data_IF_966559832911
#
_entry.id   IF_966559832911
#
_cell.length_a   1.000
_cell.length_b   1.000
_cell.length_c   1.000
_cell.angle_alpha   90.00
_cell.angle_beta   90.00
_cell.angle_gamma   90.00
#
_symmetry.space_group_name_H-M   'P 1'
#
loop_
_entity.id
_entity.type
_entity.pdbx_description
1 polymer ?
#
# COMPACT_ATOMS: atom_id res chain seq x y z
N UNK A 1 -0.47 -8.16 12.87
CA UNK A 1 -0.53 -9.31 11.56
C UNK A 1 -1.81 -10.30 12.20
N UNK A 2 -2.39 -10.03 10.89
CA UNK A 2 -3.32 -10.86 10.91
C UNK A 2 -4.25 -11.89 9.53
N UNK A 3 -4.81 -12.86 9.97
CA UNK A 3 -5.22 -13.54 8.70
C UNK A 3 -4.13 -14.26 7.40
N UNK A 4 -3.02 -13.90 8.10
CA UNK A 4 -1.77 -14.77 7.14
C UNK A 4 -1.73 -16.01 6.73
N UNK A 5 -1.35 -17.05 8.08
CA UNK A 5 -1.61 -18.36 7.79
C UNK A 5 -2.84 -18.98 7.18
N UNK A 6 -3.75 -18.60 7.93
CA UNK A 6 -5.07 -18.91 8.31
C UNK A 6 -5.86 -17.99 8.79
N UNK A 7 -7.33 -17.80 8.84
CA UNK A 7 -8.12 -17.21 8.82
C UNK A 7 -8.05 -17.03 10.82
N UNK A 8 -8.42 -17.71 11.60
CA UNK A 8 -8.50 -18.19 13.01
C UNK A 8 -8.01 -16.95 13.66
N UNK A 9 -7.05 -16.15 13.78
CA UNK A 9 -6.61 -14.95 14.10
C UNK A 9 -7.25 -13.73 13.78
N UNK A 10 -8.08 -13.44 13.02
CA UNK A 10 -8.37 -12.08 12.63
C UNK A 10 -9.61 -11.58 13.82
N UNK A 11 -10.50 -12.62 13.89
CA UNK A 11 -11.75 -12.26 14.66
C UNK A 11 -10.50 -11.73 15.83
N UNK A 12 -10.06 -12.71 16.83
CA UNK A 12 -9.21 -12.02 17.78
C UNK A 12 -8.22 -10.89 17.77
N UNK A 13 -7.78 -10.57 16.54
CA UNK A 13 -6.85 -9.66 15.92
C UNK A 13 -8.08 -8.45 16.34
N UNK A 14 -9.26 -8.26 15.75
CA UNK A 14 -10.46 -7.26 15.77
C UNK A 14 -10.60 -6.50 17.13
N UNK A 15 -10.55 -8.03 17.91
CA UNK A 15 -10.73 -7.83 19.48
C UNK A 15 -10.32 -7.03 20.35
N UNK A 16 -8.65 -6.47 19.95
CA UNK A 16 -7.51 -6.15 20.52
C UNK A 16 -8.00 -4.95 19.79
N UNK A 17 -8.63 -3.59 19.30
CA UNK A 17 -8.73 -2.56 18.70
C UNK A 17 -7.68 -1.80 18.23
N UNK A 18 -6.50 -3.07 17.11
CA UNK A 18 -5.54 -2.77 16.54
C UNK A 18 -5.84 -0.73 16.27
N UNK A 19 -4.33 -0.10 16.15
CA UNK A 19 -4.53 0.94 15.13
C UNK A 19 -4.57 0.44 13.48
N UNK A 20 -3.88 -0.55 13.05
CA UNK A 20 -4.44 -1.30 11.88
C UNK A 20 -3.92 -2.56 11.84
N UNK A 21 -4.29 -3.63 10.90
CA UNK A 21 -4.37 -5.09 10.61
C UNK A 21 -3.18 -5.07 9.68
N UNK A 22 -2.45 -6.28 9.06
CA UNK A 22 -1.29 -6.26 8.45
C UNK A 22 -1.61 -7.65 8.32
N UNK A 23 -1.59 -8.01 6.25
CA UNK A 23 -1.53 -9.00 5.40
C UNK A 23 -3.02 -9.65 5.17
N UNK A 24 -3.96 -9.79 6.14
CA UNK A 24 -5.08 -10.39 5.74
C UNK A 24 -5.35 -11.16 4.60
N UNK A 25 -4.29 -12.10 4.08
CA UNK A 25 -4.47 -12.91 2.99
C UNK A 25 -5.56 -13.41 2.74
N UNK A 26 -5.97 -13.90 4.23
CA UNK A 26 -7.21 -15.10 4.53
C UNK A 26 -8.34 -14.72 4.82
N UNK A 27 -8.61 -13.03 4.40
CA UNK A 27 -9.54 -12.78 5.35
C UNK A 27 -11.30 -12.68 4.35
N UNK A 28 -12.26 -13.07 4.48
CA UNK A 28 -13.03 -13.48 3.86
C UNK A 28 -14.07 -12.28 4.55
N UNK A 29 -15.34 -12.01 3.57
CA UNK A 29 -16.25 -10.72 4.09
C UNK A 29 -16.95 -10.29 4.82
N UNK A 30 -17.55 -11.65 5.40
CA UNK A 30 -18.07 -11.77 6.82
C UNK A 30 -16.64 -10.56 8.19
N UNK A 31 -15.27 -10.63 7.78
CA UNK A 31 -14.16 -10.25 8.87
C UNK A 31 -14.47 -8.88 8.32
N UNK A 32 -13.94 -8.45 6.67
CA UNK A 32 -14.12 -7.44 5.74
C UNK A 32 -14.95 -6.24 6.77
N UNK A 33 -16.40 -6.73 6.56
CA UNK A 33 -17.54 -5.81 7.12
C UNK A 33 -17.07 -5.72 8.64
N UNK A 34 -16.61 -6.13 9.48
CA UNK A 34 -16.31 -6.10 10.95
C UNK A 34 -15.12 -5.04 10.94
N UNK A 35 -14.19 -5.23 9.81
CA UNK A 35 -13.19 -4.46 10.10
C UNK A 35 -13.43 -3.16 9.65
N UNK A 36 -14.22 -3.16 8.69
CA UNK A 36 -14.87 -1.85 8.53
C UNK A 36 -15.55 -1.08 9.58
N UNK A 37 -16.44 -1.70 10.04
CA UNK A 37 -17.54 -1.40 10.78
C UNK A 37 -16.50 -0.56 12.31
N UNK A 38 -15.50 -1.65 12.52
CA UNK A 38 -14.27 -1.07 13.44
C UNK A 38 -13.46 0.26 13.20
N UNK A 39 -13.37 0.56 12.01
CA UNK A 39 -13.03 1.79 11.18
C UNK A 39 -11.37 1.21 11.20
N UNK A 40 -10.73 -0.06 11.10
CA UNK A 40 -9.68 -0.47 11.47
C UNK A 40 -8.76 -0.61 9.89
N UNK A 41 -8.28 0.32 9.97
CA UNK A 41 -7.19 0.58 8.17
C UNK A 41 -6.56 -0.77 8.09
N UNK A 42 -5.82 -0.93 7.01
CA UNK A 42 -5.27 -3.18 6.58
C UNK A 42 -4.14 -2.21 5.85
N UNK A 43 -2.86 -3.05 6.33
CA UNK A 43 -2.00 -3.08 5.60
C UNK A 43 -1.17 -4.24 4.93
N UNK A 44 -1.57 -4.24 3.49
CA UNK A 44 -1.08 -5.39 2.83
C UNK A 44 0.13 -5.27 2.31
N UNK A 45 0.88 -6.55 2.44
CA UNK A 45 2.50 -6.97 2.03
C UNK A 45 2.36 -7.43 1.00
N UNK A 46 2.13 -6.86 -0.39
CA UNK A 46 1.49 -7.91 -0.85
C UNK A 46 2.61 -8.57 -2.04
N UNK A 47 3.97 -8.41 -1.81
CA UNK A 47 5.36 -8.65 -2.38
C UNK A 47 5.77 -9.52 -1.63
N UNK A 48 5.63 -9.50 -0.29
CA UNK A 48 6.13 -10.69 0.91
C UNK A 48 5.12 -11.69 0.88
N UNK A 49 4.08 -11.57 0.40
CA UNK A 49 3.06 -12.94 0.89
C UNK A 49 3.01 -13.56 -0.44
N UNK A 50 3.44 -13.27 -1.58
CA UNK A 50 3.65 -13.97 -2.93
C UNK A 50 4.82 -14.91 -2.57
N UNK A 51 5.92 -14.44 -2.23
CA UNK A 51 7.25 -15.21 -2.11
C UNK A 51 7.09 -16.27 -1.22
N UNK A 52 6.58 -16.03 0.09
CA UNK A 52 6.37 -16.45 1.39
C UNK A 52 5.25 -17.96 0.97
N UNK A 53 4.72 -17.42 -0.06
CA UNK A 53 2.88 -18.22 -0.67
C UNK A 53 1.92 -18.38 0.70
N UNK A 54 2.20 -17.39 2.17
CA UNK A 54 1.01 -17.12 2.42
C UNK A 54 -0.82 -16.48 2.01
N UNK A 55 -0.87 -16.81 0.51
CA UNK A 55 -1.92 -16.48 -0.28
C UNK A 55 -1.33 -14.92 -0.64
N UNK A 56 -3.00 -14.68 -1.16
CA UNK A 56 -3.28 -13.23 -1.81
C UNK A 56 -4.14 -12.39 -1.01
N UNK A 57 -4.01 -10.88 -0.82
CA UNK A 57 -5.11 -10.67 0.22
C UNK A 57 -6.09 -10.25 -1.01
N UNK A 58 -7.35 -9.88 -0.47
CA UNK A 58 -8.60 -10.04 -1.44
C UNK A 58 -8.83 -8.46 -1.93
N UNK A 59 -7.81 -7.61 -2.25
CA UNK A 59 -7.85 -6.29 -2.22
C UNK A 59 -8.61 -5.86 -2.60
N UNK A 60 -9.22 -5.95 -4.19
CA UNK A 60 -10.39 -5.32 -4.56
C UNK A 60 -11.48 -5.51 -3.04
N UNK A 61 -12.29 -6.92 -3.03
CA UNK A 61 -13.16 -6.81 -2.12
C UNK A 61 -12.87 -5.55 -0.66
N UNK A 62 -11.38 -5.53 -0.70
CA UNK A 62 -11.83 -4.72 0.65
C UNK A 62 -11.86 -2.87 0.27
N UNK A 63 -11.57 -3.02 -1.05
CA UNK A 63 -11.52 -1.61 -1.36
C UNK A 63 -13.24 -0.81 -2.15
N UNK A 64 -13.88 -2.55 -2.13
CA UNK A 64 -15.20 -2.49 -3.00
C UNK A 64 -16.16 -2.00 -1.32
N UNK A 65 -15.56 -2.78 -0.20
CA UNK A 65 -16.65 -2.58 0.94
C UNK A 65 -15.69 -1.50 1.78
N UNK A 66 -15.19 -0.38 1.21
CA UNK A 66 -14.25 0.71 1.60
C UNK A 66 -13.44 1.01 2.77
N UNK A 67 -13.54 -0.19 2.85
CA UNK A 67 -11.22 -0.10 3.87
C UNK A 67 -10.52 0.92 3.07
N UNK A 68 -9.79 1.39 4.16
CA UNK A 68 -8.72 1.94 4.11
C UNK A 68 -7.43 1.23 3.89
N UNK A 69 -6.89 0.71 2.48
CA UNK A 69 -6.11 -0.28 2.35
C UNK A 69 -4.75 0.90 1.99
N UNK A 70 -3.47 0.47 2.63
CA UNK A 70 -1.90 0.62 2.18
C UNK A 70 -1.39 0.15 1.74
N UNK A 71 -0.31 0.00 1.43
CA UNK A 71 0.82 -1.05 1.16
C UNK A 71 1.90 -0.96 2.06
N UNK A 72 2.61 -2.41 2.46
CA UNK A 72 4.03 -2.31 3.41
C UNK A 72 4.89 -3.20 2.17
N UNK A 73 6.22 -3.15 2.49
CA UNK A 73 7.29 -4.18 2.35
C UNK A 73 7.35 -5.16 2.69
N UNK A 74 6.97 -5.24 4.13
CA UNK A 74 7.17 -6.18 5.33
C UNK A 74 8.82 -6.07 5.34
N UNK A 75 9.25 -7.54 5.79
CA UNK A 75 10.69 -7.68 6.61
C UNK A 75 11.95 -7.61 5.26
N UNK A 76 12.79 -7.64 5.51
CA UNK A 76 14.03 -6.73 4.52
C UNK A 76 14.48 -8.35 4.13
N UNK A 77 14.07 -9.46 4.64
CA UNK A 77 14.60 -10.77 4.25
C UNK A 77 14.54 -11.73 3.05
N UNK A 78 13.01 -11.09 2.84
CA UNK A 78 12.64 -11.27 1.52
C UNK A 78 12.73 -10.57 0.46
N UNK A 79 12.17 -9.13 0.92
CA UNK A 79 12.16 -8.16 -0.28
C UNK A 79 12.90 -7.26 0.04
N UNK A 80 13.66 -6.42 -0.58
CA UNK A 80 13.74 -4.44 -0.57
C UNK A 80 13.13 -3.84 0.27
N UNK A 81 13.29 -2.95 0.89
CA UNK A 81 12.62 -1.63 1.46
C UNK A 81 12.59 -0.86 0.20
N UNK A 82 11.50 -1.06 -1.05
CA UNK A 82 11.45 -0.57 -1.72
C UNK A 82 9.87 -0.32 -2.40
N UNK A 83 9.28 0.91 -2.25
CA UNK A 83 7.65 1.57 -2.41
C UNK A 83 7.17 1.09 -3.72
N UNK A 84 8.83 1.79 -4.35
CA UNK A 84 8.61 1.58 -6.14
C UNK A 84 8.14 -0.01 -6.65
N UNK A 85 8.88 -0.82 -6.01
CA UNK A 85 8.38 -2.32 -6.68
C UNK A 85 7.60 -2.57 -5.55
N UNK A 86 6.94 -2.16 -4.71
CA UNK A 86 5.61 -1.99 -4.19
C UNK A 86 4.16 -2.30 -5.61
N UNK A 87 4.42 -0.65 -5.46
CA UNK A 87 3.32 0.12 -6.67
C UNK A 87 3.55 -0.70 -7.99
N UNK A 88 4.74 -1.30 -8.79
CA UNK A 88 5.02 -1.78 -9.91
C UNK A 88 4.11 -3.48 -9.70
N UNK A 89 4.59 -3.47 -8.68
CA UNK A 89 3.76 -5.14 -8.45
C UNK A 89 2.62 -5.65 -8.15
N UNK A 90 1.96 -4.52 -7.50
CA UNK A 90 0.49 -4.08 -7.47
C UNK A 90 -0.12 -3.69 -8.63
N UNK A 91 0.55 -3.21 -9.26
CA UNK A 91 0.15 -1.96 -10.80
C UNK A 91 -0.07 -3.83 -12.07
N UNK A 92 1.01 -4.78 -12.10
CA UNK A 92 1.10 -5.42 -12.33
C UNK A 92 0.07 -6.79 -12.35
N UNK A 93 -0.32 -7.08 -10.71
CA UNK A 93 -0.83 -8.64 -10.34
C UNK A 93 -2.23 -8.28 -10.09
N UNK A 94 -2.48 -7.11 -9.31
CA UNK A 94 -3.96 -6.85 -8.31
C UNK A 94 -4.76 -5.99 -8.87
N UNK A 95 -4.26 -5.09 -9.34
CA UNK A 95 -4.62 -3.31 -9.47
C UNK A 95 -4.40 -2.63 -10.79
N UNK A 96 -5.57 -2.30 -11.44
CA UNK A 96 -5.42 -2.00 -13.58
C UNK A 96 -5.31 -0.63 -12.96
N UNK A 97 -5.72 0.06 -12.02
CA UNK A 97 -5.89 1.50 -11.73
C UNK A 97 -4.72 2.05 -10.89
N UNK A 98 -3.76 2.71 -12.11
CA UNK A 98 -2.46 3.37 -10.95
C UNK A 98 -2.62 4.17 -10.24
N UNK A 99 -3.57 5.16 -10.54
CA UNK A 99 -4.36 5.99 -9.53
C UNK A 99 -4.61 5.50 -8.13
N UNK A 100 -5.91 4.43 -8.17
CA UNK A 100 -5.73 3.71 -6.16
C UNK A 100 -4.35 3.07 -5.81
N UNK A 101 -3.46 2.04 -6.83
CA UNK A 101 -1.99 1.55 -6.38
C UNK A 101 -1.04 3.38 -5.74
N UNK A 102 -1.29 4.24 -6.35
CA UNK A 102 -0.45 5.24 -5.72
C UNK A 102 -0.95 5.96 -4.46
N UNK A 103 -2.22 5.84 -4.20
CA UNK A 103 -2.89 6.29 -2.95
C UNK A 103 -2.92 5.17 -2.00
N UNK A 104 -2.55 3.77 -2.23
CA UNK A 104 -2.19 2.85 -1.39
C UNK A 104 -0.72 3.16 -0.94
N UNK A 105 0.11 3.96 -2.10
CA UNK A 105 1.44 3.57 -1.12
C UNK A 105 1.67 5.18 -0.89
N UNK A 106 0.79 6.17 -0.58
CA UNK A 106 1.09 7.87 -0.25
C UNK A 106 -0.17 8.13 1.06
N UNK A 107 -1.27 8.68 0.49
CA UNK A 107 -2.47 8.79 0.92
C UNK A 107 -3.11 7.90 2.20
N UNK A 108 -3.07 6.44 1.96
CA UNK A 108 -4.02 5.93 2.76
C UNK A 108 -2.52 5.60 3.78
N UNK A 109 -1.19 5.18 3.33
CA UNK A 109 -0.30 4.75 4.42
C UNK A 109 0.19 6.09 5.21
N UNK A 110 0.14 7.44 4.78
CA UNK A 110 -0.24 8.98 6.20
C UNK A 110 -1.42 8.87 6.85
N UNK A 111 -2.45 8.19 6.40
CA UNK A 111 -3.93 7.68 7.34
C UNK A 111 -3.41 6.76 8.22
N UNK A 112 -3.27 5.25 7.70
CA UNK A 112 -2.79 4.13 8.49
C UNK A 112 -2.00 4.70 9.58
N UNK A 113 -0.90 6.00 9.04
CA UNK A 113 0.39 6.50 10.30
C UNK A 113 -0.47 7.10 11.51
N UNK A 114 -2.06 7.63 11.09
CA UNK A 114 -1.99 9.01 11.83
C UNK A 114 -1.61 10.39 11.71
N UNK A 115 -0.93 10.24 10.41
CA UNK A 115 -0.19 11.63 9.52
C UNK A 115 -0.33 12.46 8.84
N UNK A 116 -1.61 11.85 8.52
CA UNK A 116 -2.15 12.34 7.25
C UNK A 116 -2.79 14.43 7.45
N UNK A 117 -2.78 14.32 8.25
CA UNK A 117 -3.29 15.93 8.90
C UNK A 117 -2.26 16.60 8.61
N UNK A 118 -0.31 15.90 8.47
CA UNK A 118 0.43 17.10 7.87
C UNK A 118 1.56 16.39 6.93
N UNK A 119 0.76 14.90 6.52
CA UNK A 119 1.72 14.46 5.20
C UNK A 119 0.84 13.77 4.13
N UNK A 120 1.39 13.27 3.34
CA UNK A 120 0.63 12.12 2.10
C UNK A 120 0.31 12.95 1.26
N UNK A 121 -0.28 14.25 0.94
CA UNK A 121 -0.98 15.08 0.12
C UNK A 121 0.06 16.90 -0.06
N UNK A 122 0.09 17.03 -1.44
CA UNK A 122 0.75 18.26 -1.63
C UNK A 122 -0.49 19.41 -1.39
N UNK A 123 -0.52 19.88 -0.50
CA UNK A 123 -1.58 21.12 -0.12
C UNK A 123 -1.90 21.44 0.92
N UNK A 124 -1.47 22.87 0.88
CA UNK A 124 -2.03 23.71 1.78
C UNK A 124 -1.73 23.37 3.56
N UNK A 125 -1.12 24.20 3.95
CA UNK A 125 -0.91 23.72 5.48
C UNK A 125 -0.53 22.35 5.94
N UNK A 126 -0.12 21.89 4.72
CA UNK A 126 0.71 20.51 5.25
C UNK A 126 2.49 20.72 4.88
N UNK A 127 2.82 19.72 6.06
CA UNK A 127 4.70 20.03 5.54
C UNK A 127 4.64 19.64 4.15
N UNK A 128 5.83 20.13 3.53
CA UNK A 128 6.70 20.10 2.48
C UNK A 128 7.39 18.96 2.86
N UNK A 129 7.04 17.62 2.23
CA UNK A 129 7.43 16.33 2.44
C UNK A 129 7.50 15.81 0.72
N UNK A 130 8.89 16.09 -0.06
CA UNK A 130 8.24 15.97 -1.46
C UNK A 130 9.64 14.80 -2.30
N UNK A 131 9.14 14.30 -2.84
CA UNK A 131 10.35 13.59 -3.78
C UNK A 131 10.07 14.37 -5.35
N UNK A 132 11.17 14.87 -5.78
CA UNK A 132 11.37 15.11 -6.59
C UNK A 132 12.48 14.03 -8.11
N UNK A 133 11.61 13.54 -8.94
CA UNK A 133 11.90 12.34 -10.23
C UNK A 133 12.52 13.55 -11.61
N UNK A 134 14.01 12.47 -11.87
CA UNK A 134 14.65 12.79 -13.05
C UNK A 134 13.34 12.66 -14.00
N UNK A 135 12.50 13.12 -14.66
CA UNK A 135 12.30 13.00 -16.35
C UNK A 135 13.17 12.21 -17.07
N UNK A 136 14.20 12.62 -17.02
CA UNK A 136 15.30 12.26 -18.51
C UNK A 136 16.20 11.22 -18.33
N UNK A 137 15.51 10.83 -16.64
CA UNK A 137 16.02 9.01 -16.10
C UNK A 137 16.34 7.82 -17.19
N UNK A 138 16.93 6.72 -17.08
CA UNK A 138 16.68 5.88 -18.25
C UNK A 138 15.08 5.01 -18.02
N UNK A 139 14.55 5.21 -17.26
CA UNK A 139 13.19 4.63 -16.49
C UNK A 139 11.80 5.62 -17.07
N UNK A 140 12.59 6.56 -16.93
CA UNK A 140 11.26 7.94 -17.23
C UNK A 140 11.31 8.82 -18.81
N UNK A 141 12.29 8.35 -19.06
CA UNK A 141 12.59 8.91 -20.82
C UNK A 141 11.68 8.55 -21.50
N UNK A 142 10.85 9.31 -22.20
CA UNK A 142 9.51 9.06 -22.93
C UNK A 142 8.07 8.84 -22.56
N UNK A 143 7.96 9.55 -21.22
CA UNK A 143 7.16 9.57 -20.49
C UNK A 143 5.52 10.28 -21.22
N UNK A 144 4.28 9.93 -21.57
CA UNK A 144 3.04 9.78 -21.90
C UNK A 144 2.37 10.92 -20.40
N UNK A 145 2.12 9.29 -19.82
CA UNK A 145 1.56 9.55 -18.61
C UNK A 145 2.03 9.73 -17.18
N UNK A 146 2.72 10.45 -16.44
CA UNK A 146 3.68 10.62 -15.21
C UNK A 146 3.04 9.98 -14.06
N UNK A 147 1.64 9.89 -14.00
CA UNK A 147 1.60 8.79 -12.57
C UNK A 147 2.18 7.32 -12.84
N UNK A 148 1.14 6.42 -14.17
CA UNK A 148 1.63 5.56 -14.56
C UNK A 148 2.72 5.07 -14.52
N UNK A 149 3.81 6.17 -15.29
CA UNK A 149 5.73 5.90 -14.93
C UNK A 149 5.94 5.81 -14.17
N UNK A 150 5.47 6.77 -12.93
CA UNK A 150 5.59 6.63 -11.15
C UNK A 150 4.83 5.09 -10.96
N UNK A 151 4.27 4.82 -11.26
CA UNK A 151 3.89 3.35 -10.53
C UNK A 151 4.28 2.45 -11.36
N UNK A 152 4.18 2.23 -12.77
CA UNK A 152 4.99 1.03 -13.14
C UNK A 152 6.60 0.88 -13.75
N UNK A 153 7.43 1.80 -13.33
CA UNK A 153 8.83 2.33 -14.26
C UNK A 153 9.60 2.77 -12.90
N UNK A 154 9.28 3.73 -12.25
CA UNK A 154 10.05 4.42 -11.75
C UNK A 154 10.95 3.65 -10.48
N UNK A 155 12.29 4.06 -10.33
CA UNK A 155 13.04 3.42 -9.35
C UNK A 155 13.44 4.37 -8.56
N UNK A 156 14.37 4.12 -7.00
CA UNK A 156 14.92 4.88 -6.11
C UNK A 156 15.92 5.94 -7.01
N UNK A 157 16.69 5.34 -8.25
CA UNK A 157 17.40 6.06 -8.58
C UNK A 157 16.82 7.25 -9.71
N UNK A 158 15.86 7.05 -9.92
CA UNK A 158 15.05 8.64 -10.34
C UNK A 158 14.95 9.69 -9.58
N UNK A 159 15.44 9.13 -8.90
CA UNK A 159 14.95 10.63 -7.50
C UNK A 159 16.52 11.36 -7.55
N UNK A 160 16.25 12.58 -7.77
CA UNK A 160 16.95 13.66 -7.41
C UNK A 160 17.26 14.61 -6.76
N UNK A 161 15.72 14.63 -5.65
CA UNK A 161 15.73 15.38 -4.68
C UNK A 161 14.32 14.59 -3.62
N UNK A 162 15.20 15.01 -2.58
CA UNK A 162 13.86 14.69 -0.76
C UNK A 162 13.88 15.95 -0.51
N UNK A 163 12.69 16.40 -0.34
CA UNK A 163 12.64 17.98 0.75
C UNK A 163 11.75 17.20 1.50
#
# INVERSE_FOLDING_TARGET
HAGESDPSDILPAIGLEPDHLIHLTHVEKKEIKLIKEACIPVVICLRSNFITGSGLPPIKKMLDEGLVVAAGTDNVMLNSVNMFSEMEFLAKTAIKDDRQVFKLCTLNGAKVSGIDSELGSIKTGKKARLMVLNKKSNNMQGIRNPLSSLVRRARPDDIIRII
#
